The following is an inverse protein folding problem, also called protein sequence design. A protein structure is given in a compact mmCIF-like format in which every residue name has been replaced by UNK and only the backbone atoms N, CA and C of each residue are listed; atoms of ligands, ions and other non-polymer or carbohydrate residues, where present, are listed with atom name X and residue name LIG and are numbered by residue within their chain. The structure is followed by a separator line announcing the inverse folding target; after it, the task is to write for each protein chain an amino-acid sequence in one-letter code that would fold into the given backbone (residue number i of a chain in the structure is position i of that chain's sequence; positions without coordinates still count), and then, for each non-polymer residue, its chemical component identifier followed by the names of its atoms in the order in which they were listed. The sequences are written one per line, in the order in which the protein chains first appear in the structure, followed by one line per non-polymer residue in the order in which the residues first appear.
data_IF_441462371452
#
_entry.id   IF_441462371452
#
_cell.length_a   1.000
_cell.length_b   1.000
_cell.length_c   1.000
_cell.angle_alpha   90.00
_cell.angle_beta   90.00
_cell.angle_gamma   90.00
#
_symmetry.space_group_name_H-M   'P 1'
#
loop_
_entity.id
_entity.type
_entity.pdbx_description
1 polymer ?
#
# COMPACT_ATOMS: atom_id res chain seq x y z
N UNK A 1 -26.51 -16.13 4.98
CA UNK A 1 -26.50 -14.74 5.02
C UNK A 1 -25.22 -14.46 5.53
N UNK A 2 -24.60 -15.24 6.75
CA UNK A 2 -23.40 -14.91 7.47
C UNK A 2 -21.86 -15.44 6.80
N UNK A 3 -22.21 -16.69 6.02
CA UNK A 3 -20.95 -16.62 4.97
C UNK A 3 -20.84 -15.87 3.64
N UNK A 4 -22.04 -15.46 3.45
CA UNK A 4 -21.97 -14.14 2.52
C UNK A 4 -21.55 -13.27 2.94
N UNK A 5 -21.85 -12.50 3.89
CA UNK A 5 -21.11 -11.20 4.60
C UNK A 5 -19.46 -11.40 5.01
N UNK A 6 -19.04 -12.61 5.09
CA UNK A 6 -17.65 -13.02 5.24
C UNK A 6 -16.83 -12.91 4.34
N UNK A 7 -17.57 -13.76 3.67
CA UNK A 7 -16.89 -13.07 1.75
C UNK A 7 -16.85 -11.98 1.21
N UNK A 8 -17.97 -11.21 1.35
CA UNK A 8 -17.75 -10.08 1.02
C UNK A 8 -17.35 -8.72 1.87
N UNK A 9 -17.01 -9.05 2.88
CA UNK A 9 -16.41 -8.31 3.94
C UNK A 9 -14.46 -8.70 3.63
N UNK A 10 -14.02 -10.05 2.74
CA UNK A 10 -12.47 -10.43 2.41
C UNK A 10 -12.10 -9.73 1.10
N UNK A 11 -13.66 -9.21 0.39
CA UNK A 11 -13.49 -9.27 -1.23
C UNK A 11 -13.06 -7.57 -1.14
N UNK A 12 -14.67 -7.26 -0.71
CA UNK A 12 -14.47 -5.46 -0.54
C UNK A 12 -13.21 -4.95 -0.71
N UNK A 13 -12.33 -5.15 0.35
CA UNK A 13 -11.41 -4.30 0.40
C UNK A 13 -10.19 -4.17 -0.66
N UNK A 14 -10.37 -5.24 -1.12
CA UNK A 14 -9.17 -5.39 -2.95
C UNK A 14 -10.13 -4.96 -3.98
N UNK A 15 -10.39 -3.70 -3.71
CA UNK A 15 -11.09 -2.66 -4.79
C UNK A 15 -12.23 -2.76 -5.52
N UNK A 16 -13.05 -3.78 -4.74
CA UNK A 16 -14.24 -3.52 -4.70
C UNK A 16 -15.01 -2.62 -4.76
N UNK A 17 -15.21 -2.45 -3.32
CA UNK A 17 -15.60 -0.85 -2.61
C UNK A 17 -17.39 -1.06 -2.41
N UNK A 18 -17.97 -2.16 -2.96
CA UNK A 18 -19.25 -2.38 -2.65
C UNK A 18 -19.63 -2.82 -0.61
N UNK A 19 -19.98 -1.27 -0.36
CA UNK A 19 -20.17 -1.63 1.09
C UNK A 19 -21.72 -2.00 1.31
N UNK A 20 -21.70 -3.15 1.99
CA UNK A 20 -22.83 -4.52 2.31
C UNK A 20 -23.01 -4.09 3.93
N UNK A 21 -22.37 -3.53 4.56
CA UNK A 21 -22.59 -3.54 6.23
C UNK A 21 -21.73 -2.28 6.57
N UNK A 22 -22.32 -1.82 7.77
CA UNK A 22 -21.91 -0.65 8.36
C UNK A 22 -20.62 -0.80 8.79
N UNK A 23 -19.55 0.14 8.13
CA UNK A 23 -18.46 -0.22 8.43
C UNK A 23 -17.65 0.13 9.97
N UNK A 24 -18.90 1.01 10.38
CA UNK A 24 -18.48 1.79 11.81
C UNK A 24 -18.66 0.67 13.06
N UNK A 25 -19.44 -0.09 12.27
CA UNK A 25 -19.43 -1.38 13.49
C UNK A 25 -18.13 -2.35 14.17
N UNK A 26 -17.19 -2.12 13.03
CA UNK A 26 -16.13 -2.95 13.12
C UNK A 26 -15.25 -2.89 14.54
N UNK A 27 -15.01 -4.02 15.21
CA UNK A 27 -13.42 -3.43 15.91
C UNK A 27 -12.62 -2.94 15.38
N UNK A 28 -12.09 -2.23 16.55
CA UNK A 28 -10.07 -1.96 15.86
C UNK A 28 -9.22 -2.60 14.66
N UNK A 29 -9.57 -4.12 15.33
CA UNK A 29 -8.66 -4.82 15.26
C UNK A 29 -9.25 -4.81 13.53
N UNK A 30 -10.62 -5.55 13.64
CA UNK A 30 -11.06 -5.58 12.52
C UNK A 30 -10.77 -4.17 11.30
N UNK A 31 -10.83 -3.28 11.78
CA UNK A 31 -10.53 -1.81 11.05
C UNK A 31 -8.93 -2.40 10.55
N UNK A 32 -7.92 -2.47 11.59
CA UNK A 32 -6.50 -2.47 11.17
C UNK A 32 -6.30 -3.38 9.91
N UNK A 33 -7.32 -4.72 10.19
CA UNK A 33 -7.01 -5.86 9.14
C UNK A 33 -7.73 -5.53 7.79
N UNK A 34 -8.60 -4.74 7.64
CA UNK A 34 -9.13 -4.29 6.92
C UNK A 34 -7.49 -2.88 6.21
N UNK A 35 -7.70 -1.95 6.28
CA UNK A 35 -6.64 -1.51 6.00
C UNK A 35 -5.29 -2.47 5.58
N UNK A 36 -4.81 -3.28 6.56
CA UNK A 36 -4.09 -3.98 5.67
C UNK A 36 -4.40 -4.62 4.35
N UNK A 37 -5.64 -4.88 4.05
CA UNK A 37 -6.07 -5.46 2.81
C UNK A 37 -6.35 -4.30 1.86
N UNK A 38 -6.50 -3.54 2.28
CA UNK A 38 -7.01 -2.20 1.12
C UNK A 38 -5.16 -1.98 0.61
N UNK A 39 -4.25 -1.94 1.14
CA UNK A 39 -3.02 -1.50 1.28
C UNK A 39 -2.40 -2.74 -0.01
N UNK A 40 -3.08 -3.95 -0.15
CA UNK A 40 -2.38 -5.04 -0.89
C UNK A 40 -3.76 -5.18 -1.87
N UNK A 41 -3.60 -4.38 -3.26
CA UNK A 41 -4.45 -4.49 -3.41
C UNK A 41 -4.49 -5.61 -4.37
N UNK A 42 -4.75 -5.70 -5.96
CA UNK A 42 -5.38 -6.82 -6.50
C UNK A 42 -3.80 -7.27 -7.80
N UNK A 43 -3.99 -8.37 -7.93
CA UNK A 43 -3.07 -9.00 -9.07
C UNK A 43 -2.41 -8.09 -9.90
N UNK A 44 -1.20 -8.72 -10.77
CA UNK A 44 -0.88 -8.26 -11.66
C UNK A 44 -1.63 -7.90 -13.08
N UNK A 45 -1.69 -7.01 -13.43
CA UNK A 45 -2.77 -6.98 -14.99
C UNK A 45 -3.77 -6.05 -14.39
N UNK A 46 -4.17 -6.15 -13.16
CA UNK A 46 -5.93 -6.03 -12.77
C UNK A 46 -5.64 -4.66 -12.70
N UNK A 47 -7.00 -3.56 -12.93
CA UNK A 47 -6.87 -2.02 -12.38
C UNK A 47 -6.98 -1.63 -11.15
N UNK A 48 -6.80 -2.81 -10.52
CA UNK A 48 -6.83 -2.48 -8.70
C UNK A 48 -5.78 -1.76 -8.68
N UNK A 49 -5.63 -0.60 -7.60
CA UNK A 49 -4.91 0.41 -7.12
C UNK A 49 -4.06 -0.15 -6.13
N UNK A 50 -3.22 0.13 -5.87
CA UNK A 50 -2.23 -0.23 -3.97
C UNK A 50 -0.68 -0.86 -4.51
N UNK A 51 -0.15 -1.90 -3.30
CA UNK A 51 0.46 -2.49 -4.15
C UNK A 51 -0.24 -4.00 -4.55
N UNK A 52 0.64 -4.62 -5.50
CA UNK A 52 0.25 -5.53 -6.20
C UNK A 52 1.19 -6.95 -4.93
N UNK A 53 -0.34 -7.86 -5.63
CA UNK A 53 0.01 -9.27 -4.79
C UNK A 53 1.07 -9.77 -4.71
N UNK A 54 1.96 -9.67 -6.23
CA UNK A 54 3.25 -10.14 -6.40
C UNK A 54 4.06 -9.08 -6.35
N UNK A 55 4.47 -7.77 -5.45
CA UNK A 55 5.27 -6.99 -4.75
C UNK A 55 5.63 -7.74 -3.47
N UNK A 56 4.24 -7.92 -2.45
CA UNK A 56 4.22 -8.88 -0.99
C UNK A 56 4.64 -10.39 -1.45
N UNK A 57 4.45 -10.79 -2.38
CA UNK A 57 4.93 -12.13 -2.42
C UNK A 57 6.35 -12.22 -2.73
N UNK A 58 6.89 -11.02 -3.40
CA UNK A 58 8.50 -11.27 -3.98
C UNK A 58 9.10 -11.12 -2.29
N UNK A 59 8.59 -9.96 -1.52
CA UNK A 59 9.10 -9.43 -0.45
C UNK A 59 9.02 -10.56 0.81
N UNK A 60 8.00 -10.73 1.06
CA UNK A 60 7.72 -12.22 1.77
C UNK A 60 8.69 -13.55 1.65
N UNK A 61 9.12 -13.51 0.13
CA UNK A 61 9.83 -14.58 0.02
C UNK A 61 10.93 -14.39 0.13
N UNK A 62 11.67 -13.16 -0.24
CA UNK A 62 12.81 -13.02 0.16
C UNK A 62 13.34 -12.50 1.66
N UNK A 63 12.56 -12.33 2.49
CA UNK A 63 12.42 -12.35 3.69
C UNK A 63 12.03 -13.81 4.17
N UNK A 64 11.78 -14.52 4.07
CA UNK A 64 11.90 -16.21 4.31
C UNK A 64 13.19 -17.00 3.76
N UNK A 65 13.60 -16.51 2.53
CA UNK A 65 14.97 -17.05 1.73
C UNK A 65 16.02 -16.23 2.91
N UNK A 66 16.24 -15.03 3.72
CA UNK A 66 17.02 -14.32 4.15
C UNK A 66 17.17 -14.95 5.67
N UNK A 67 15.92 -15.01 6.12
CA UNK A 67 15.89 -16.23 7.57
C UNK A 67 16.34 -17.52 7.33
N UNK A 68 16.65 -18.15 6.03
CA UNK A 68 17.21 -19.38 5.95
C UNK A 68 18.42 -19.07 5.52
N UNK A 69 18.87 -18.25 5.66
CA UNK A 69 20.56 -18.10 4.95
C UNK A 69 20.62 -18.65 3.35
N UNK A 70 19.89 -17.99 2.66
CA UNK A 70 20.15 -19.13 1.39
C UNK A 70 20.29 -17.78 0.66
N UNK A 71 21.69 -18.00 -0.04
CA UNK A 71 22.38 -16.92 -1.26
C UNK A 71 20.73 -16.16 -1.99
N UNK A 72 19.91 -16.70 -2.68
CA UNK A 72 18.90 -16.75 -3.44
C UNK A 72 17.49 -16.91 -2.91
N UNK A 73 16.63 -15.53 -3.54
CA UNK A 73 15.22 -15.93 -3.42
C UNK A 73 14.57 -16.85 -4.37
N UNK A 74 14.20 -17.55 -4.17
CA UNK A 74 13.41 -18.44 -4.95
C UNK A 74 12.09 -18.73 -4.87
N UNK A 75 11.45 -18.33 -6.16
CA UNK A 75 9.88 -18.33 -5.74
C UNK A 75 8.93 -19.63 -7.70
N UNK A 76 8.71 -20.60 -6.71
CA UNK A 76 8.40 -21.29 -7.85
C UNK A 76 9.09 -22.33 -8.79
N UNK A 77 10.52 -22.03 -8.26
CA UNK A 77 11.78 -23.02 -8.75
C UNK A 77 12.48 -21.97 -9.56
N UNK A 78 11.85 -20.66 -10.09
CA UNK A 78 12.92 -19.48 -10.46
C UNK A 78 13.51 -18.70 -9.51
N UNK A 79 14.69 -17.70 -9.72
CA UNK A 79 15.24 -17.35 -9.10
C UNK A 79 14.48 -15.55 -9.67
N UNK A 80 14.39 -15.06 -8.37
CA UNK A 80 14.10 -13.47 -7.98
C UNK A 80 15.36 -12.70 -8.65
N UNK A 81 15.40 -11.93 -9.39
CA UNK A 81 16.02 -10.76 -9.49
C UNK A 81 16.47 -9.94 -8.16
N UNK A 82 17.66 -9.40 -8.53
CA UNK A 82 18.22 -8.31 -7.04
C UNK A 82 17.19 -6.68 -7.44
N UNK A 83 16.96 -6.51 -8.66
CA UNK A 83 16.20 -5.26 -9.07
C UNK A 83 14.77 -5.32 -9.05
N UNK A 84 14.41 -6.68 -8.97
CA UNK A 84 12.81 -6.94 -9.09
C UNK A 84 12.61 -6.56 -7.46
N UNK A 85 13.72 -7.35 -6.93
CA UNK A 85 12.90 -7.07 -4.96
C UNK A 85 13.16 -5.63 -4.79
N UNK A 86 14.49 -4.68 -4.90
CA UNK A 86 14.66 -3.43 -4.51
C UNK A 86 13.29 -2.24 -5.15
N UNK A 87 12.74 -2.97 -6.67
CA UNK A 87 11.45 -2.09 -6.72
C UNK A 87 10.56 -2.18 -6.08
N UNK A 88 10.20 -3.83 -5.81
CA UNK A 88 9.46 -4.35 -4.37
C UNK A 88 9.22 -3.27 -3.31
N UNK A 89 10.48 -3.32 -2.92
CA UNK A 89 10.72 -2.86 -1.25
C UNK A 89 10.58 -1.32 -2.03
N UNK A 90 10.96 -0.55 -2.53
CA UNK A 90 11.08 0.82 -2.71
C UNK A 90 9.26 1.34 -2.93
N UNK A 91 8.38 0.57 -3.83
CA UNK A 91 7.06 0.67 -4.18
C UNK A 91 6.56 0.72 -2.88
N UNK A 92 6.70 -0.37 -1.79
CA UNK A 92 6.15 -0.76 -1.06
C UNK A 92 6.21 0.57 0.52
N UNK A 93 7.67 0.35 0.40
CA UNK A 93 7.97 1.88 1.19
C UNK A 93 7.22 3.43 0.95
N UNK A 94 7.00 3.26 -0.16
CA UNK A 94 6.26 4.60 -1.14
C UNK A 94 5.13 4.35 -0.90
N UNK A 95 4.18 3.56 -0.60
CA UNK A 95 2.57 3.46 0.00
C UNK A 95 2.52 3.33 1.28
N UNK A 96 3.44 2.71 2.27
CA UNK A 96 3.36 2.58 3.54
C UNK A 96 3.27 4.39 3.95
N UNK A 97 4.39 5.02 3.27
CA UNK A 97 4.78 6.49 4.13
C UNK A 97 3.42 7.35 3.01
N UNK A 98 3.37 7.20 2.27
CA UNK A 98 2.01 8.04 1.32
C UNK A 98 1.17 7.72 2.49
N UNK A 99 0.16 7.04 2.75
CA UNK A 99 -0.72 6.05 3.61
C UNK A 99 -0.42 6.68 5.16
N UNK A 100 0.77 6.76 5.73
CA UNK A 100 1.24 7.25 7.26
C UNK A 100 0.93 8.63 7.16
N UNK A 101 1.55 9.40 6.13
CA UNK A 101 2.09 10.43 6.38
C UNK A 101 0.71 11.66 5.63
N UNK A 102 -0.34 11.03 4.72
CA UNK A 102 -1.60 11.94 4.78
C UNK A 102 -2.60 11.58 5.79
N UNK A 103 -2.59 10.15 6.47
CA UNK A 103 -3.08 9.80 7.72
C UNK A 103 -3.31 10.79 8.96
N UNK A 104 -1.32 10.70 8.96
CA UNK A 104 -0.86 12.16 9.82
C UNK A 104 -1.75 13.53 10.09
N UNK A 105 -1.59 14.02 8.69
CA UNK A 105 -2.09 15.31 8.18
C UNK A 105 -3.36 15.58 8.47
N UNK A 106 -4.48 14.55 7.96
CA UNK A 106 -5.45 14.40 7.93
C UNK A 106 -5.97 14.30 9.97
N UNK A 107 -5.03 13.73 10.57
CA UNK A 107 -5.35 13.62 12.18
C UNK A 107 -5.50 14.75 12.93
N UNK A 108 -4.18 15.66 12.23
CA UNK A 108 -3.77 16.55 12.85
C UNK A 108 -4.40 17.99 12.44
N UNK A 109 -5.14 17.82 11.48
CA UNK A 109 -6.04 19.19 11.14
C UNK A 109 -7.31 19.05 11.40
N UNK A 110 -7.85 17.62 11.51
CA UNK A 110 -9.37 17.25 12.13
C UNK A 110 -9.57 17.30 13.53
N UNK A 111 -8.34 16.63 14.17
CA UNK A 111 -8.13 15.98 15.30
C UNK A 111 -8.96 14.65 15.78
N UNK A 112 -9.14 13.84 14.60
CA UNK A 112 -9.90 12.64 14.50
C UNK A 112 -8.65 11.64 15.13
N UNK A 113 -9.25 10.71 15.73
CA UNK A 113 -8.44 9.26 15.63
C UNK A 113 -7.73 8.86 14.55
N UNK A 114 -6.47 8.14 14.71
CA UNK A 114 -5.25 7.91 13.50
C UNK A 114 -5.67 6.84 12.94
N UNK A 115 -6.62 5.67 13.63
CA UNK A 115 -6.89 4.57 13.19
C UNK A 115 -8.28 5.11 12.20
N UNK A 116 -9.21 5.39 12.47
CA UNK A 116 -10.11 6.69 11.07
C UNK A 116 -9.57 6.80 9.84
N UNK A 117 -8.34 7.96 10.20
CA UNK A 117 -7.70 8.68 9.02
C UNK A 117 -6.96 8.04 8.41
N UNK A 118 -6.34 6.66 9.01
CA UNK A 118 -5.43 5.47 7.98
C UNK A 118 -6.25 4.76 7.41
N UNK A 119 -7.48 4.99 7.93
CA UNK A 119 -8.86 3.90 7.10
C UNK A 119 -8.88 4.97 5.45
N UNK A 120 -9.04 5.66 5.89
CA UNK A 120 -9.57 6.49 4.80
C UNK A 120 -8.34 6.86 3.97
N UNK A 121 -7.32 7.39 4.35
CA UNK A 121 -5.76 7.25 3.62
C UNK A 121 -5.46 6.14 3.05
N UNK A 122 -5.74 4.78 3.24
CA UNK A 122 -5.77 4.12 3.09
C UNK A 122 -6.34 3.41 2.11
N UNK A 123 -7.87 3.70 1.71
CA UNK A 123 -9.04 3.47 0.89
C UNK A 123 -8.45 4.40 -0.37
N UNK A 124 -8.18 5.53 -0.03
CA UNK A 124 -7.72 6.19 -0.84
C UNK A 124 -6.74 5.96 -1.94
N UNK A 125 -5.38 5.59 -1.12
CA UNK A 125 -3.94 5.25 -1.76
C UNK A 125 -4.66 3.75 -2.78
N UNK A 126 -5.70 2.71 -1.93
CA UNK A 126 -5.79 1.75 -2.51
C UNK A 126 -6.81 1.65 -3.72
N UNK A 127 -6.81 2.76 -3.84
CA UNK A 127 -8.46 2.87 -4.84
C UNK A 127 -9.59 1.73 -4.58
N UNK A 128 -9.85 1.94 -3.25
CA UNK A 128 -10.63 0.95 -2.97
C UNK A 128 -12.29 2.07 -2.68
N UNK A 129 -12.42 2.98 -2.55
CA UNK A 129 -13.46 3.63 -2.50
C UNK A 129 -14.50 3.10 -0.98
N UNK A 130 -13.67 2.74 0.04
CA UNK A 130 -14.33 2.51 1.40
C UNK A 130 -14.51 3.79 2.24
N UNK A 131 -15.20 4.01 3.07
CA UNK A 131 -15.08 5.27 3.93
C UNK A 131 -15.81 4.73 5.09
N UNK A 132 -15.15 5.07 6.47
CA UNK A 132 -16.26 5.39 7.74
C UNK A 132 -17.07 6.05 7.90
N UNK A 133 -17.67 7.15 7.03
CA UNK A 133 -18.15 8.16 7.15
C UNK A 133 -17.82 9.54 7.16
N UNK A 134 -16.65 9.70 7.37
CA UNK A 134 -16.46 10.99 7.94
C UNK A 134 -16.00 12.24 6.75
N UNK A 135 -15.62 11.17 5.32
CA UNK A 135 -15.14 12.34 4.11
C UNK A 135 -16.07 13.22 3.96
N UNK A 136 -17.13 13.65 3.92
CA UNK A 136 -18.05 14.56 3.93
C UNK A 136 -18.06 15.77 4.72
N UNK A 137 -17.59 15.36 5.93
CA UNK A 137 -17.04 16.53 7.20
C UNK A 137 -15.63 16.89 7.26
N UNK A 138 -14.64 16.40 6.25
CA UNK A 138 -13.25 16.49 6.21
C UNK A 138 -13.32 18.16 5.55
N UNK A 139 -12.03 18.89 6.11
CA UNK A 139 -11.74 20.63 6.00
C UNK A 139 -10.88 20.62 4.09
N UNK A 140 -11.13 21.87 3.94
CA UNK A 140 -10.81 21.34 2.23
C UNK A 140 -9.08 21.12 2.09
N UNK A 141 -8.31 20.99 3.07
CA UNK A 141 -7.16 20.69 3.38
C UNK A 141 -7.22 19.26 3.07
N UNK A 142 -7.81 18.89 4.33
CA UNK A 142 -7.99 17.20 4.15
C UNK A 142 -8.30 16.00 2.77
N UNK A 143 -9.59 17.08 2.42
CA UNK A 143 -10.04 16.40 0.68
C UNK A 143 -8.87 16.59 0.09
N UNK A 144 -8.15 17.39 0.08
CA UNK A 144 -7.08 17.81 -1.18
C UNK A 144 -6.14 16.60 -1.01
N UNK A 145 -5.71 16.30 0.16
CA UNK A 145 -5.01 15.07 0.68
C UNK A 145 -5.26 13.96 -0.13
N UNK A 146 -6.90 13.63 0.36
CA UNK A 146 -7.20 12.45 -0.08
C UNK A 146 -7.38 12.64 -1.95
N UNK A 147 -7.55 13.31 -2.25
CA UNK A 147 -7.48 13.57 -3.55
C UNK A 147 -6.38 13.07 -4.52
N UNK A 148 -5.25 13.72 -4.13
CA UNK A 148 -3.64 13.68 -4.24
C UNK A 148 -3.41 12.43 -4.09
N UNK A 149 -3.95 11.40 -2.58
CA UNK A 149 -3.59 10.27 -2.56
C UNK A 149 -4.13 9.26 -3.45
N UNK A 150 -5.32 9.52 -3.90
CA UNK A 150 -6.27 8.66 -4.87
C UNK A 150 -5.46 8.70 -6.56
N UNK A 151 -4.97 9.77 -6.75
CA UNK A 151 -4.17 9.84 -7.79
C UNK A 151 -2.64 8.87 -8.24
N UNK A 152 -1.66 9.78 -6.69
CA UNK A 152 -1.12 8.46 -6.78
C UNK A 152 -1.16 7.32 -6.39
N UNK A 153 -2.29 6.44 -6.14
CA UNK A 153 -2.36 5.20 -6.41
C UNK A 153 -3.00 4.57 -7.21
N UNK A 154 -3.71 5.42 -8.35
CA UNK A 154 -3.86 4.72 -9.91
C UNK A 154 -2.30 5.18 -10.47
N UNK A 155 -2.19 5.94 -10.38
CA UNK A 155 -0.93 5.95 -11.37
C UNK A 155 0.28 4.43 -11.15
N UNK A 156 -0.12 4.34 -9.95
CA UNK A 156 0.86 3.21 -10.03
C UNK A 156 2.67 3.62 -9.55
N UNK A 157 2.72 2.96 -8.88
CA UNK A 157 4.00 2.80 -8.00
C UNK A 157 5.36 3.10 -9.09
N UNK A 158 5.61 1.95 -10.15
CA UNK A 158 6.94 2.37 -10.41
C UNK A 158 6.78 3.28 -11.69
N UNK A 159 5.52 3.91 -12.25
CA UNK A 159 5.51 5.02 -13.08
C UNK A 159 5.81 6.50 -12.19
N UNK A 160 5.47 6.50 -11.13
CA UNK A 160 5.97 7.70 -10.34
C UNK A 160 7.41 7.78 -10.31
N UNK A 161 7.93 6.22 -9.25
CA UNK A 161 9.47 6.30 -9.68
C UNK A 161 10.45 6.60 -10.83
N UNK A 162 9.50 6.42 -11.84
CA UNK A 162 10.49 5.91 -13.08
C UNK A 162 10.05 7.82 -13.60
N UNK A 163 9.16 8.23 -13.28
CA UNK A 163 8.66 9.66 -13.50
C UNK A 163 9.54 10.91 -13.15
N UNK A 164 10.07 10.55 -11.49
CA UNK A 164 10.57 11.35 -10.82
C UNK A 164 12.22 11.17 -10.99
N UNK A 165 13.03 9.76 -11.01
CA UNK A 165 14.11 9.22 -11.34
C UNK A 165 14.06 9.73 -13.30
N UNK A 166 13.66 9.83 -14.08
CA UNK A 166 14.20 10.32 -15.32
C UNK A 166 14.73 11.08 -15.58
N UNK A 167 14.76 12.31 -14.56
CA UNK A 167 15.52 13.88 -14.66
C UNK A 167 16.74 13.27 -14.22
N UNK A 168 17.04 11.79 -13.44
CA UNK A 168 18.73 11.73 -12.85
C UNK A 168 19.47 10.98 -14.17
N UNK A 169 19.86 11.58 -14.31
CA UNK A 169 21.64 11.22 -15.82
C UNK A 169 21.64 9.96 -15.27
N UNK A 170 21.98 9.17 -15.49
CA UNK A 170 23.00 7.98 -14.98
C UNK A 170 24.23 8.11 -15.37
N UNK A 171 24.78 8.36 -14.03
CA UNK A 171 26.37 8.49 -13.73
C UNK A 171 26.69 7.25 -13.86
N UNK A 172 27.97 6.96 -15.02
CA UNK A 172 28.02 5.98 -15.06
C UNK A 172 29.19 5.26 -14.24
N UNK A 173 29.80 6.45 -13.28
CA UNK A 173 30.82 5.89 -11.99
C UNK A 173 29.98 5.13 -11.18
N UNK A 174 30.76 3.91 -10.82
CA UNK A 174 29.89 3.57 -9.19
C UNK A 174 30.72 3.85 -8.20
N UNK A 175 30.03 4.33 -7.20
CA UNK A 175 30.73 4.83 -5.58
C UNK A 175 31.34 3.35 -5.62
N UNK A 176 32.38 3.65 -5.16
CA UNK A 176 33.07 2.61 -4.07
C UNK A 176 32.17 1.87 -3.03
N UNK A 177 32.04 0.64 -2.96
CA UNK A 177 30.85 0.37 -2.09
C UNK A 177 31.65 0.22 -0.37
N UNK A 178 30.55 0.61 0.15
CA UNK A 178 31.18 0.50 1.73
C UNK A 178 29.88 -0.37 2.57
N UNK A 179 30.79 -1.41 3.60
CA UNK A 179 29.79 -2.21 4.12
C UNK A 179 28.92 -1.82 5.08
N UNK A 180 27.80 -1.17 5.26
CA UNK A 180 26.58 -0.63 6.37
C UNK A 180 25.76 -1.68 6.68
N UNK A 181 26.48 -1.70 8.13
CA UNK A 181 25.57 -2.50 8.67
C UNK A 181 24.32 -2.73 9.31
N UNK A 182 23.23 -3.44 8.78
CA UNK A 182 21.80 -3.36 9.18
C UNK A 182 21.41 -4.36 10.18
N UNK A 183 21.29 -3.85 11.60
CA UNK A 183 20.79 -4.72 12.44
C UNK A 183 20.79 -5.71 13.03
#
# INVERSE_FOLDING_TARGET
GSEMCIRDRAVTPRTAGFNTVDLTDLSEAGQFITIALMLIGGSPGSTAGGLKTTTIAVLLTTAISTFRRRENANLFGRRIDDDVVKNAATISLMYITLCCTGGLIISVSEGLPMLTCLFETASAVGTVGLSLGITPELNLLSRSVLILLMFFGRVGGLTLIFAALSSAQKKVSKLPKEKITVG
#
